data_IF_752475313696
#
_entry.id   IF_752475313696
#
_cell.length_a   1.000
_cell.length_b   1.000
_cell.length_c   1.000
_cell.angle_alpha   90.00
_cell.angle_beta   90.00
_cell.angle_gamma   90.00
#
_symmetry.space_group_name_H-M   'P 1'
#
loop_
_entity.id
_entity.type
_entity.pdbx_description
1 polymer ?
#
# COMPACT_ATOMS: atom_id res chain seq x y z
N UNK A 1 -15.05 -25.56 23.71
CA UNK A 1 -16.37 -24.50 24.59
C UNK A 1 -17.01 -23.48 23.43
N UNK A 2 -18.41 -24.29 22.85
CA UNK A 2 -19.15 -23.89 22.00
C UNK A 2 -20.02 -23.22 22.32
N UNK A 3 -20.66 -22.35 21.48
CA UNK A 3 -22.09 -21.71 22.34
C UNK A 3 -22.32 -20.89 23.80
N UNK A 4 -21.34 -20.92 24.57
CA UNK A 4 -20.70 -20.22 25.36
C UNK A 4 -20.73 -18.82 26.04
N UNK A 5 -20.97 -18.25 27.23
CA UNK A 5 -20.57 -17.08 27.26
C UNK A 5 -19.41 -17.31 28.54
N UNK A 6 -18.65 -16.13 28.60
CA UNK A 6 -17.42 -16.18 29.25
C UNK A 6 -16.96 -15.01 29.67
N UNK A 7 -16.71 -14.74 30.75
CA UNK A 7 -16.12 -13.38 31.53
C UNK A 7 -14.62 -12.69 31.23
N UNK A 8 -14.29 -13.85 30.20
CA UNK A 8 -12.75 -13.38 29.92
C UNK A 8 -12.62 -14.94 29.58
N UNK A 9 -11.72 -14.96 28.39
CA UNK A 9 -10.65 -16.33 28.48
C UNK A 9 -8.89 -15.62 28.55
N UNK A 10 -8.23 -16.03 29.43
CA UNK A 10 -7.36 -15.94 29.32
C UNK A 10 -6.32 -17.20 29.76
N UNK A 11 -4.95 -17.41 28.74
CA UNK A 11 -4.53 -18.02 28.58
C UNK A 11 -3.12 -18.22 28.24
N UNK A 12 -2.35 -17.22 29.07
CA UNK A 12 -0.56 -16.19 28.25
C UNK A 12 0.31 -17.85 28.59
N UNK A 13 1.10 -17.73 27.88
CA UNK A 13 2.11 -19.08 27.86
C UNK A 13 1.74 -20.37 27.82
N UNK A 14 0.40 -20.42 27.32
CA UNK A 14 0.04 -21.86 27.30
C UNK A 14 0.03 -22.82 26.37
N UNK A 15 0.00 -23.89 26.55
CA UNK A 15 0.36 -25.18 25.46
C UNK A 15 -1.16 -25.90 25.10
N UNK A 16 -1.55 -25.76 23.61
CA UNK A 16 -2.84 -25.93 23.62
C UNK A 16 -2.03 -27.21 22.43
N UNK A 17 -2.36 -28.65 22.67
CA UNK A 17 -1.79 -29.85 21.80
C UNK A 17 -3.04 -29.81 20.80
N UNK A 18 -3.84 -29.24 20.76
CA UNK A 18 -5.53 -29.39 20.36
C UNK A 18 -5.43 -28.47 19.64
N UNK A 19 -7.06 -28.40 19.32
CA UNK A 19 -7.67 -27.11 18.64
C UNK A 19 -8.19 -26.30 19.64
N UNK A 20 -8.61 -24.96 20.05
CA UNK A 20 -9.22 -23.97 20.64
C UNK A 20 -10.43 -23.75 20.14
N UNK A 21 -11.83 -24.70 20.62
CA UNK A 21 -12.98 -23.82 19.55
C UNK A 21 -13.54 -23.08 20.36
N UNK A 22 -14.25 -21.78 20.10
CA UNK A 22 -14.80 -20.73 20.71
C UNK A 22 -15.93 -20.71 20.00
N UNK A 23 -16.65 -20.82 19.04
CA UNK A 23 -17.55 -20.65 17.57
C UNK A 23 -18.77 -20.61 18.64
N UNK A 24 -19.58 -19.45 18.01
CA UNK A 24 -20.60 -18.61 18.54
C UNK A 24 -20.52 -18.23 19.80
N UNK A 25 -19.56 -18.46 20.95
CA UNK A 25 -19.47 -18.05 21.93
C UNK A 25 -19.10 -16.13 22.20
N UNK A 26 -19.58 -15.67 23.27
CA UNK A 26 -19.51 -14.67 23.73
C UNK A 26 -18.11 -14.11 24.48
N UNK A 27 -17.37 -13.68 24.57
CA UNK A 27 -16.57 -13.63 25.73
C UNK A 27 -16.14 -12.02 26.00
N UNK A 28 -16.90 -11.63 27.04
CA UNK A 28 -16.34 -10.01 27.68
C UNK A 28 -17.15 -9.97 28.98
N UNK A 29 -16.38 -8.88 29.64
CA UNK A 29 -16.29 -8.68 30.89
C UNK A 29 -15.77 -7.41 31.79
N UNK A 30 -15.34 -7.56 32.90
CA UNK A 30 -14.49 -5.90 33.10
C UNK A 30 -13.29 -6.31 32.85
N UNK A 31 -11.92 -6.98 32.23
CA UNK A 31 -11.36 -6.94 31.67
C UNK A 31 -9.77 -6.90 31.59
N UNK A 32 -8.61 -6.66 31.63
CA UNK A 32 -8.02 -5.71 30.90
C UNK A 32 -8.72 -6.53 28.68
N UNK A 33 -8.76 -7.64 28.92
CA UNK A 33 -9.00 -8.42 27.84
C UNK A 33 -9.76 -9.19 27.75
N UNK A 34 -10.54 -9.35 26.54
CA UNK A 34 -11.66 -10.30 26.07
C UNK A 34 -11.04 -11.78 26.23
N UNK A 35 -10.05 -11.60 24.79
CA UNK A 35 -9.33 -13.37 24.99
C UNK A 35 -7.67 -12.98 25.06
N UNK A 36 -7.15 -13.54 25.84
CA UNK A 36 -5.76 -12.97 25.89
C UNK A 36 -4.70 -14.79 25.64
N UNK A 37 -3.89 -14.58 25.08
CA UNK A 37 -3.47 -15.20 24.28
C UNK A 37 -1.60 -15.13 24.03
N UNK A 38 -1.22 -14.31 24.77
CA UNK A 38 0.47 -13.93 24.98
C UNK A 38 1.21 -15.01 25.14
N UNK A 39 2.10 -14.74 23.80
CA UNK A 39 3.09 -16.54 23.95
C UNK A 39 2.69 -17.72 23.80
N UNK A 40 1.10 -17.62 23.77
CA UNK A 40 0.50 -18.81 23.76
C UNK A 40 1.08 -20.24 22.39
N UNK A 41 1.33 -21.07 22.44
CA UNK A 41 1.57 -22.09 21.94
C UNK A 41 0.45 -23.18 21.63
N UNK A 42 -0.41 -23.17 20.36
CA UNK A 42 -1.37 -23.84 19.79
C UNK A 42 -0.96 -24.73 18.51
N UNK A 43 -0.74 -26.00 18.71
CA UNK A 43 -1.02 -27.12 17.59
C UNK A 43 -2.18 -26.69 16.78
N UNK A 44 -3.37 -27.29 17.14
CA UNK A 44 -4.92 -26.86 16.24
C UNK A 44 -4.98 -25.35 16.14
N UNK A 45 -6.25 -25.69 15.50
CA UNK A 45 -6.89 -24.37 14.84
C UNK A 45 -7.79 -23.78 16.37
N UNK A 46 -7.39 -22.13 15.85
CA UNK A 46 -8.36 -21.26 16.89
C UNK A 46 -9.47 -20.89 15.84
N UNK A 47 -10.57 -21.24 16.51
CA UNK A 47 -11.68 -21.38 15.71
C UNK A 47 -12.63 -20.17 16.83
N UNK A 48 -12.94 -18.75 15.96
CA UNK A 48 -13.89 -18.05 16.46
C UNK A 48 -15.15 -17.59 15.86
N UNK A 49 -15.71 -18.57 14.79
CA UNK A 49 -16.75 -18.67 13.32
C UNK A 49 -18.06 -18.14 14.43
N UNK A 50 -18.47 -16.65 13.96
CA UNK A 50 -19.32 -16.26 14.79
C UNK A 50 -19.48 -15.56 16.34
N UNK A 51 -18.20 -15.99 16.99
CA UNK A 51 -17.79 -15.57 18.56
C UNK A 51 -17.92 -13.73 18.39
N UNK A 52 -18.14 -13.49 19.51
CA UNK A 52 -18.51 -11.85 19.88
C UNK A 52 -17.24 -11.47 21.03
N UNK A 53 -16.92 -10.84 20.56
CA UNK A 53 -15.40 -10.55 21.97
C UNK A 53 -16.15 -9.11 22.15
N UNK A 54 -16.37 -8.85 23.43
CA UNK A 54 -16.90 -7.19 23.80
C UNK A 54 -15.71 -6.96 25.24
N UNK A 55 -15.02 -6.09 24.69
CA UNK A 55 -14.26 -5.52 25.24
C UNK A 55 -13.93 -3.85 24.47
N UNK A 56 -15.08 -3.08 24.85
CA UNK A 56 -14.97 -1.49 23.95
C UNK A 56 -13.88 -0.66 25.09
N UNK A 57 -12.99 -0.15 24.10
CA UNK A 57 -11.69 1.03 24.57
C UNK A 57 -11.29 0.37 24.83
N UNK A 58 -10.82 -1.15 24.85
CA UNK A 58 -9.94 -1.99 25.83
C UNK A 58 -9.05 -3.37 24.50
N UNK A 59 -8.80 -4.39 24.79
CA UNK A 59 -8.37 -5.11 24.00
C UNK A 59 -9.27 -6.67 23.64
N UNK A 60 -10.18 -6.90 22.67
CA UNK A 60 -10.60 -8.14 22.17
C UNK A 60 -10.10 -9.24 22.34
N UNK A 61 -8.71 -9.08 21.29
CA UNK A 61 -7.71 -10.26 21.40
C UNK A 61 -6.74 -9.82 21.45
N UNK A 62 -5.58 -10.14 22.40
CA UNK A 62 -3.93 -9.95 22.78
C UNK A 62 -3.91 -11.51 22.58
N UNK A 63 -3.26 -11.23 21.38
CA UNK A 63 -2.31 -12.87 20.93
C UNK A 63 -1.16 -12.27 20.12
N UNK A 64 0.12 -11.23 21.34
CA UNK A 64 1.09 -11.15 21.02
C UNK A 64 1.96 -12.02 21.29
N UNK A 65 2.79 -12.52 20.69
CA UNK A 65 4.11 -13.70 20.20
C UNK A 65 2.92 -15.12 20.14
N UNK A 66 2.04 -15.25 19.43
CA UNK A 66 0.82 -15.99 19.47
C UNK A 66 1.87 -17.27 18.42
N UNK A 67 1.89 -18.14 18.65
CA UNK A 67 2.69 -19.44 17.66
C UNK A 67 1.48 -20.30 17.77
N UNK A 68 1.16 -20.46 16.22
CA UNK A 68 -0.20 -21.05 16.06
C UNK A 68 0.12 -22.21 14.60
N UNK A 69 0.22 -23.37 14.60
CA UNK A 69 0.46 -24.33 13.40
C UNK A 69 -0.76 -24.35 13.03
N UNK A 70 -1.42 -24.62 13.38
CA UNK A 70 -3.52 -24.60 12.59
C UNK A 70 -3.66 -23.00 12.55
N UNK A 71 -4.85 -22.70 11.82
CA UNK A 71 -5.47 -21.34 11.40
C UNK A 71 -6.00 -20.98 12.30
N UNK A 72 -6.36 -19.77 11.88
CA UNK A 72 -7.03 -18.64 13.13
C UNK A 72 -8.14 -18.14 12.15
N UNK A 73 -9.23 -18.55 12.61
CA UNK A 73 -10.84 -18.49 11.90
C UNK A 73 -11.76 -17.74 12.56
N UNK A 74 -11.81 -16.88 12.15
CA UNK A 74 -12.52 -15.22 12.43
C UNK A 74 -13.71 -14.70 11.45
N UNK A 75 -14.35 -16.03 10.87
CA UNK A 75 -15.45 -16.06 9.69
C UNK A 75 -17.28 -16.06 10.45
N UNK A 76 -18.24 -16.44 9.95
CA UNK A 76 -19.48 -16.61 9.88
C UNK A 76 -20.09 -15.41 10.58
N UNK A 77 -20.13 -13.94 11.02
CA UNK A 77 -20.50 -13.49 11.73
C UNK A 77 -19.77 -12.70 13.09
N UNK A 78 -18.19 -12.93 13.31
CA UNK A 78 -17.21 -12.59 13.99
C UNK A 78 -17.31 -11.22 13.94
N UNK A 79 -17.63 -10.50 15.60
CA UNK A 79 -17.46 -9.44 16.13
C UNK A 79 -16.40 -9.26 17.12
N UNK A 80 -15.75 -8.25 17.10
CA UNK A 80 -14.73 -7.49 17.99
C UNK A 80 -15.31 -6.59 18.24
N UNK A 81 -15.79 -5.88 19.54
CA UNK A 81 -15.48 -4.67 20.13
C UNK A 81 -14.40 -4.24 20.71
N UNK A 82 -13.56 -3.79 20.40
CA UNK A 82 -12.44 -3.51 21.22
C UNK A 82 -10.96 -3.87 20.13
N UNK A 83 -10.19 -3.52 20.40
CA UNK A 83 -8.67 -4.05 19.41
C UNK A 83 -8.45 -5.34 19.26
N UNK A 84 -8.41 -5.48 18.41
CA UNK A 84 -7.74 -6.83 17.72
C UNK A 84 -5.80 -6.88 17.19
N UNK A 85 -5.22 -7.55 18.17
CA UNK A 85 -3.89 -7.40 18.37
C UNK A 85 -2.71 -8.86 18.45
N UNK A 86 -2.16 -9.40 17.32
CA UNK A 86 -1.23 -10.48 16.66
C UNK A 86 -0.07 -9.35 16.62
N UNK A 87 0.68 -8.67 17.14
CA UNK A 87 2.06 -8.60 17.12
C UNK A 87 3.07 -9.30 17.40
N UNK A 88 4.14 -9.63 16.09
CA UNK A 88 5.16 -10.75 16.15
C UNK A 88 4.51 -12.18 16.28
N UNK A 89 2.90 -12.45 16.02
CA UNK A 89 2.44 -13.57 16.23
C UNK A 89 3.09 -14.83 15.16
N UNK A 90 3.11 -15.93 14.94
CA UNK A 90 3.48 -16.76 13.89
C UNK A 90 2.56 -17.65 13.75
N UNK A 91 1.85 -17.38 12.32
CA UNK A 91 0.31 -18.15 12.16
C UNK A 91 0.72 -18.75 10.34
N UNK A 92 1.69 -20.03 10.22
CA UNK A 92 1.65 -20.67 9.09
C UNK A 92 0.09 -21.02 8.84
N UNK A 93 -0.26 -21.30 9.45
CA UNK A 93 -1.45 -22.02 9.30
C UNK A 93 -2.59 -20.69 8.59
N UNK A 94 -2.16 -19.43 8.85
CA UNK A 94 -3.04 -18.26 8.22
C UNK A 94 -4.39 -17.48 9.17
N UNK A 95 -4.47 -16.24 8.97
CA UNK A 95 -6.03 -15.61 9.48
C UNK A 95 -6.97 -15.76 8.64
N UNK A 96 -8.32 -15.98 9.07
CA UNK A 96 -9.57 -15.58 8.22
C UNK A 96 -10.40 -14.87 9.04
N UNK A 97 -10.98 -13.41 8.53
CA UNK A 97 -11.68 -12.66 8.96
C UNK A 97 -12.80 -12.45 8.44
N UNK A 98 -12.94 -13.17 7.33
CA UNK A 98 -14.11 -13.29 5.57
C UNK A 98 -15.52 -12.32 6.69
N UNK A 99 -15.91 -11.45 6.55
CA UNK A 99 -17.34 -10.83 6.86
C UNK A 99 -16.75 -10.39 8.38
N UNK A 100 -15.89 -10.17 8.80
CA UNK A 100 -15.64 -9.98 10.26
C UNK A 100 -16.01 -8.18 10.43
N UNK A 101 -16.39 -8.16 12.22
CA UNK A 101 -16.71 -6.58 12.08
C UNK A 101 -15.94 -6.39 13.05
N UNK A 102 -14.76 -5.72 13.26
CA UNK A 102 -13.92 -5.07 14.63
C UNK A 102 -14.61 -3.39 14.37
N UNK A 103 -14.85 -2.94 15.91
CA UNK A 103 -15.35 -2.05 16.29
C UNK A 103 -14.56 -1.30 17.40
N UNK A 104 -14.03 -0.44 17.45
CA UNK A 104 -12.91 0.60 18.66
C UNK A 104 -13.60 1.96 19.15
N UNK A 105 -14.82 2.29 18.34
CA UNK A 105 -15.29 3.68 18.84
C UNK A 105 -14.24 4.18 18.54
N UNK A 106 -13.71 5.03 17.88
CA UNK A 106 -12.90 6.17 17.69
C UNK A 106 -12.36 5.82 15.88
N UNK A 107 -11.88 6.63 15.30
CA UNK A 107 -11.26 6.09 13.24
C UNK A 107 -9.94 6.59 13.85
N UNK A 108 -9.78 7.19 14.83
CA UNK A 108 -7.94 7.40 14.99
C UNK A 108 -7.67 6.15 15.68
N UNK A 109 -8.22 5.45 16.71
CA UNK A 109 -7.44 3.90 17.41
C UNK A 109 -7.42 2.94 16.61
N UNK A 110 -6.36 2.08 17.10
CA UNK A 110 -6.31 1.18 16.07
C UNK A 110 -6.99 -0.14 16.44
N UNK A 111 -7.69 -0.30 15.18
CA UNK A 111 -8.94 -1.65 15.64
C UNK A 111 -7.67 -2.93 15.13
N UNK A 112 -7.03 -3.12 14.36
CA UNK A 112 -6.42 -4.34 14.04
C UNK A 112 -4.92 -4.16 13.80
N UNK A 113 -4.19 -4.53 15.01
CA UNK A 113 -2.51 -4.45 14.90
C UNK A 113 -1.74 -6.12 14.50
N UNK A 114 -1.15 -6.01 13.32
CA UNK A 114 -0.18 -7.10 13.23
C UNK A 114 1.25 -6.94 12.67
N UNK A 115 2.26 -5.67 13.81
CA UNK A 115 3.22 -5.62 13.52
C UNK A 115 4.23 -6.65 13.62
N UNK A 116 4.92 -7.33 12.42
CA UNK A 116 5.80 -8.02 12.79
C UNK A 116 5.38 -9.61 12.65
N UNK A 117 3.91 -9.31 12.54
CA UNK A 117 3.57 -10.80 12.09
C UNK A 117 3.84 -11.70 11.21
N UNK A 118 4.10 -13.04 11.19
CA UNK A 118 4.35 -13.76 10.06
C UNK A 118 2.83 -14.61 9.68
N UNK A 119 2.22 -14.73 8.94
CA UNK A 119 1.58 -16.04 8.15
C UNK A 119 1.24 -16.38 6.84
N UNK A 120 1.12 -17.66 6.52
CA UNK A 120 0.65 -17.84 5.32
C UNK A 120 -0.24 -17.04 4.35
N UNK A 121 -1.12 -16.39 5.01
CA UNK A 121 -2.43 -16.07 4.52
C UNK A 121 -2.58 -15.14 5.51
N UNK A 122 -3.24 -13.39 5.11
CA UNK A 122 -4.33 -12.73 5.85
C UNK A 122 -5.27 -12.47 4.99
N UNK A 123 -6.42 -13.02 5.09
CA UNK A 123 -7.59 -12.99 4.17
C UNK A 123 -8.67 -11.72 5.17
N UNK A 124 -8.83 -10.86 5.55
CA UNK A 124 -9.63 -9.60 5.51
C UNK A 124 -10.48 -9.30 4.42
N UNK A 125 -11.21 -9.72 3.63
CA UNK A 125 -12.27 -10.00 2.42
C UNK A 125 -14.18 -10.24 2.91
N UNK A 126 -14.42 -9.75 1.85
CA UNK A 126 -16.04 -9.96 1.48
C UNK A 126 -16.99 -9.85 2.86
N UNK A 127 -16.92 -8.24 3.15
CA UNK A 127 -17.71 -7.44 3.80
C UNK A 127 -17.31 -7.54 5.40
N UNK A 128 -15.52 -7.43 5.31
CA UNK A 128 -14.45 -7.30 6.87
C UNK A 128 -15.10 -5.59 6.56
N UNK A 129 -15.66 -4.89 8.18
CA UNK A 129 -15.67 -4.04 8.05
C UNK A 129 -14.64 -4.01 9.80
N UNK A 130 -14.53 -2.16 9.21
CA UNK A 130 -13.15 -1.63 10.58
C UNK A 130 -13.64 -0.32 10.64
N UNK A 131 -13.86 0.53 11.68
CA UNK A 131 -14.22 1.18 12.17
C UNK A 131 -13.08 2.68 13.06
N UNK A 132 -11.72 1.72 13.09
CA UNK A 132 -10.70 1.81 13.41
C UNK A 132 -9.45 1.67 12.05
N UNK A 133 -8.09 2.19 12.58
CA UNK A 133 -6.93 1.93 11.78
C UNK A 133 -6.62 0.67 11.47
N UNK A 134 -5.75 -0.05 10.63
CA UNK A 134 -5.23 -1.08 10.17
C UNK A 134 -3.66 -0.94 10.86
N UNK A 135 -2.80 -1.54 11.56
CA UNK A 135 -1.17 -1.29 11.60
C UNK A 135 -0.85 -2.96 10.81
N UNK A 136 0.17 -3.29 9.99
CA UNK A 136 0.37 -4.33 9.60
C UNK A 136 2.20 -3.97 8.86
N UNK A 137 2.80 -3.03 9.75
CA UNK A 137 4.27 -2.95 9.79
C UNK A 137 4.88 -4.04 9.76
N UNK A 138 6.19 -4.12 8.89
CA UNK A 138 7.07 -5.08 8.80
C UNK A 138 6.24 -6.68 9.00
N UNK A 139 5.20 -6.38 8.27
CA UNK A 139 4.51 -8.04 8.54
C UNK A 139 4.95 -9.03 7.27
N UNK A 140 5.07 -10.08 7.63
CA UNK A 140 5.67 -11.38 6.34
C UNK A 140 4.11 -12.29 5.66
N UNK A 141 3.88 -12.22 4.96
CA UNK A 141 2.86 -12.83 4.43
C UNK A 141 3.36 -13.73 3.44
N UNK A 142 3.50 -15.11 3.13
CA UNK A 142 4.03 -15.69 2.38
C UNK A 142 3.06 -15.69 1.11
N UNK A 143 1.94 -16.12 0.95
CA UNK A 143 1.06 -15.95 0.25
C UNK A 143 0.11 -14.90 -0.60
N UNK A 144 -0.89 -14.69 0.43
CA UNK A 144 -1.82 -13.29 0.17
C UNK A 144 -2.28 -12.50 1.65
N UNK A 145 -2.34 -10.97 1.06
CA UNK A 145 -2.43 -9.97 2.22
C UNK A 145 -3.91 -9.51 1.09
N UNK A 146 -5.24 -9.81 1.21
CA UNK A 146 -6.47 -9.12 0.98
C UNK A 146 -7.33 -8.84 1.79
N UNK A 147 -7.99 -7.75 0.92
CA UNK A 147 -8.98 -6.54 0.74
C UNK A 147 -10.06 -6.18 0.44
N UNK A 148 -10.05 -7.21 -0.33
CA UNK A 148 -11.15 -7.62 -1.04
C UNK A 148 -12.91 -7.74 -0.86
N UNK A 149 -13.20 -6.42 -1.30
CA UNK A 149 -15.17 -6.05 -0.62
C UNK A 149 -14.54 -5.58 0.75
N UNK A 150 -13.74 -5.47 1.31
CA UNK A 150 -13.50 -4.67 3.16
C UNK A 150 -13.82 -3.40 2.88
N UNK A 151 -14.41 -2.80 4.09
CA UNK A 151 -14.57 -1.21 4.39
C UNK A 151 -13.53 -0.73 5.03
N UNK A 152 -13.12 -0.17 5.06
CA UNK A 152 -11.89 1.01 6.21
C UNK A 152 -12.62 2.36 6.19
N UNK A 153 -12.97 2.37 7.32
CA UNK A 153 -13.45 3.55 8.42
C UNK A 153 -12.79 4.94 8.78
N UNK A 154 -11.47 3.95 9.30
CA UNK A 154 -10.53 4.48 9.82
C UNK A 154 -9.97 6.23 9.48
N UNK A 155 -9.70 6.81 10.15
CA UNK A 155 -8.90 8.21 9.41
C UNK A 155 -7.77 8.57 9.35
N UNK A 156 -7.10 9.69 8.59
CA UNK A 156 -5.97 9.76 8.55
C UNK A 156 -5.01 8.28 7.89
N UNK A 157 -3.99 7.50 8.37
CA UNK A 157 -3.87 6.69 7.50
C UNK A 157 -4.49 4.77 7.94
N UNK A 158 -5.47 4.92 6.99
CA UNK A 158 -6.81 3.49 7.63
C UNK A 158 -5.61 2.61 6.96
N UNK A 159 -4.73 2.60 6.53
CA UNK A 159 -4.10 0.85 6.29
C UNK A 159 -2.54 1.60 5.94
N UNK A 160 -1.95 0.88 7.30
CA UNK A 160 -0.44 0.97 7.46
C UNK A 160 0.50 -0.52 7.08
N UNK A 161 0.89 -0.85 5.84
CA UNK A 161 1.83 -2.08 5.84
C UNK A 161 2.85 -1.15 5.35
N UNK A 162 3.42 -0.43 6.15
CA UNK A 162 5.53 0.06 5.66
C UNK A 162 6.14 -1.29 6.18
N UNK A 163 6.68 -1.40 5.23
CA UNK A 163 8.03 -2.66 5.41
C UNK A 163 7.35 -3.63 5.31
N UNK A 164 6.06 -3.96 4.82
CA UNK A 164 5.66 -5.23 4.52
C UNK A 164 6.48 -5.89 3.29
N UNK A 165 6.17 -7.32 3.68
CA UNK A 165 6.56 -7.70 2.60
C UNK A 165 5.36 -9.25 2.12
N UNK A 166 4.80 -9.19 0.79
CA UNK A 166 3.82 -10.33 0.76
C UNK A 166 3.95 -11.20 -0.73
N UNK A 167 3.87 -12.29 -1.19
CA UNK A 167 3.72 -12.37 -2.19
C UNK A 167 2.48 -11.97 -3.33
N UNK A 168 1.47 -11.77 -2.29
CA UNK A 168 0.46 -11.16 -3.52
C UNK A 168 -0.35 -9.92 -2.57
N UNK A 169 -0.71 -9.06 -2.93
CA UNK A 169 -1.20 -8.01 -2.01
C UNK A 169 -2.59 -7.31 -3.11
N UNK A 170 -3.78 -7.67 -2.37
CA UNK A 170 -5.20 -7.21 -3.31
C UNK A 170 -5.89 -5.87 -2.19
N UNK A 171 -5.61 -4.79 -2.78
CA UNK A 171 -6.18 -4.09 -2.58
C UNK A 171 -7.71 -3.13 -3.26
N UNK A 172 -9.08 -4.00 -3.60
CA UNK A 172 -9.48 -3.82 -3.93
C UNK A 172 -10.94 -3.77 -2.90
N UNK A 173 -11.05 -2.54 -2.55
CA UNK A 173 -11.71 -2.41 -1.04
C UNK A 173 -13.55 -2.11 -1.85
N UNK A 174 -13.95 -2.53 -1.30
CA UNK A 174 -15.39 -2.64 -1.49
C UNK A 174 -15.90 -1.06 -1.99
N UNK A 175 -15.13 -0.15 -1.02
CA UNK A 175 -15.05 1.68 -1.43
C UNK A 175 -13.92 2.37 -1.58
N UNK A 176 -13.85 3.10 -1.23
CA UNK A 176 -12.40 4.36 -0.76
C UNK A 176 -12.49 4.25 0.09
N UNK A 177 -11.40 3.86 0.96
CA UNK A 177 -10.89 3.56 2.25
C UNK A 177 -11.42 4.99 2.65
N UNK A 178 -11.62 5.28 4.20
CA UNK A 178 -11.88 6.44 4.75
C UNK A 178 -10.91 7.46 4.94
N UNK A 179 -9.43 6.92 4.78
CA UNK A 179 -8.28 7.69 5.04
C UNK A 179 -7.32 7.31 4.24
N UNK A 180 -6.28 7.05 4.15
CA UNK A 180 -4.74 7.08 3.05
C UNK A 180 -4.96 5.41 3.43
N UNK A 181 -3.57 5.30 2.14
CA UNK A 181 -3.01 3.79 2.74
C UNK A 181 -1.37 4.14 2.15
N UNK A 182 -0.63 3.66 3.75
CA UNK A 182 0.95 3.33 3.53
C UNK A 182 1.52 1.95 3.22
N UNK A 183 1.81 2.31 2.14
CA UNK A 183 3.21 1.19 1.58
C UNK A 183 4.57 1.40 1.61
N UNK A 184 5.00 2.60 2.30
CA UNK A 184 6.55 3.06 1.70
C UNK A 184 7.33 1.71 2.42
N UNK A 185 8.07 1.55 1.64
CA UNK A 185 9.19 0.29 1.68
C UNK A 185 8.82 -0.89 1.77
N UNK A 186 7.47 -1.43 1.03
CA UNK A 186 6.88 -2.54 0.90
C UNK A 186 7.00 -3.39 -0.12
N UNK A 187 7.09 -4.88 0.56
CA UNK A 187 7.33 -5.79 -1.15
C UNK A 187 6.28 -6.62 -1.48
N UNK A 188 5.71 -6.62 -2.58
CA UNK A 188 4.66 -7.50 -2.86
C UNK A 188 5.09 -8.32 -4.36
N UNK A 189 5.18 -9.69 -4.58
CA UNK A 189 5.17 -10.03 -5.76
C UNK A 189 4.35 -9.79 -6.61
N UNK A 190 2.99 -9.63 -6.50
CA UNK A 190 1.71 -9.21 -7.22
C UNK A 190 1.01 -8.11 -6.35
N UNK A 191 1.13 -7.42 -7.24
CA UNK A 191 -0.09 -5.91 -6.53
C UNK A 191 -1.43 -6.13 -7.74
N UNK A 192 -2.53 -6.38 -6.53
CA UNK A 192 -4.31 -5.96 -7.39
C UNK A 192 -5.07 -4.43 -6.56
N UNK A 193 -5.51 -3.92 -7.32
CA UNK A 193 -6.09 -2.83 -7.43
C UNK A 193 -7.37 -2.57 -8.18
N UNK A 194 -7.63 -0.96 -7.84
CA UNK A 194 -9.18 -0.64 -8.81
C UNK A 194 -9.17 0.72 -8.75
N UNK A 195 -9.36 1.38 -9.92
CA UNK A 195 -9.25 2.68 -9.94
C UNK A 195 -10.57 3.34 -9.15
N UNK A 196 -11.38 2.60 -9.40
CA UNK A 196 -12.52 3.16 -7.97
C UNK A 196 -12.80 3.19 -6.77
N UNK A 197 -11.88 2.77 -6.21
CA UNK A 197 -11.37 2.31 -4.74
C UNK A 197 -10.03 3.12 -4.37
N UNK A 198 -8.96 3.22 -5.61
CA UNK A 198 -8.26 4.15 -4.49
C UNK A 198 -7.84 5.27 -3.30
N UNK A 199 -7.35 5.29 -2.58
CA UNK A 199 -7.31 6.32 -1.39
C UNK A 199 -7.26 7.56 -1.98
N UNK A 200 -7.66 8.89 -1.59
CA UNK A 200 -7.33 10.17 -1.65
C UNK A 200 -5.51 10.23 -1.20
N UNK A 201 -4.69 9.71 -0.29
CA UNK A 201 -3.59 9.49 -0.10
C UNK A 201 -3.16 8.14 0.25
N UNK A 202 -1.73 7.83 -0.66
CA UNK A 202 -1.43 6.84 -0.77
C UNK A 202 0.37 6.93 -0.74
N UNK A 203 0.96 6.00 0.01
CA UNK A 203 2.35 6.01 0.39
C UNK A 203 2.65 4.98 -0.76
N UNK A 204 3.96 5.18 -1.79
CA UNK A 204 4.59 4.50 -1.98
C UNK A 204 6.11 4.40 -2.17
N UNK A 205 6.34 5.42 -1.28
CA UNK A 205 7.83 5.79 -1.43
C UNK A 205 8.75 4.41 -1.08
N UNK A 206 9.44 3.45 -1.81
CA UNK A 206 9.93 2.46 -1.64
C UNK A 206 9.60 1.23 -1.95
N UNK A 207 7.83 1.42 -2.71
CA UNK A 207 7.35 0.55 -2.72
C UNK A 207 8.11 -0.44 -3.97
N UNK A 208 8.26 -1.87 -3.96
CA UNK A 208 8.61 -2.78 -4.62
C UNK A 208 7.64 -3.79 -5.25
N UNK A 209 7.44 -4.01 -6.64
CA UNK A 209 6.51 -5.31 -6.76
C UNK A 209 7.04 -5.87 -7.61
N UNK A 210 7.03 -7.63 -8.08
CA UNK A 210 7.31 -8.07 -9.22
C UNK A 210 6.25 -7.80 -10.66
N UNK A 211 4.80 -7.62 -10.20
CA UNK A 211 3.80 -7.49 -11.28
C UNK A 211 2.56 -6.59 -10.41
N UNK A 212 1.60 -6.07 -11.78
CA UNK A 212 0.76 -5.12 -11.19
C UNK A 212 0.04 -5.40 -12.15
N UNK A 213 -1.07 -5.49 -11.49
CA UNK A 213 -2.58 -6.13 -12.31
C UNK A 213 -3.09 -5.04 -13.28
N UNK A 214 -3.98 -4.81 -14.63
CA UNK A 214 -4.48 -4.17 -15.59
C UNK A 214 -5.45 -3.36 -14.80
N UNK A 215 -5.53 -2.18 -14.97
CA UNK A 215 -6.35 -1.54 -14.58
C UNK A 215 -7.55 -1.05 -15.53
N UNK A 216 -7.50 -1.02 -16.81
CA UNK A 216 -8.01 -0.99 -18.04
C UNK A 216 -7.97 -1.76 -18.61
N UNK A 217 -9.31 -2.20 -20.25
CA UNK A 217 -8.54 -3.17 -21.10
C UNK A 217 -7.50 -2.55 -22.17
N UNK A 218 -8.05 -0.93 -22.33
CA UNK A 218 -6.77 -0.96 -23.21
C UNK A 218 -5.55 -0.06 -22.63
N UNK A 219 -4.24 -0.08 -22.89
CA UNK A 219 -3.38 -0.24 -22.42
C UNK A 219 -3.31 1.08 -22.13
N UNK A 220 -3.50 1.99 -22.84
CA UNK A 220 -3.20 3.53 -22.89
C UNK A 220 -3.93 4.36 -22.05
N UNK A 221 -4.84 3.85 -21.31
CA UNK A 221 -5.63 4.21 -20.44
C UNK A 221 -5.25 3.67 -19.25
N UNK A 222 -4.64 2.51 -19.14
CA UNK A 222 -3.92 1.87 -18.21
C UNK A 222 -2.92 2.55 -17.39
N UNK A 223 -2.12 2.72 -18.50
CA UNK A 223 -1.23 3.47 -18.09
C UNK A 223 -1.53 5.41 -17.52
N UNK A 224 -2.33 5.72 -18.13
CA UNK A 224 -3.38 7.02 -17.73
C UNK A 224 -3.24 6.40 -16.00
N UNK A 225 -4.11 5.44 -16.04
CA UNK A 225 -4.97 5.64 -14.83
C UNK A 225 -3.51 4.97 -13.79
N UNK A 226 -2.89 4.46 -14.17
CA UNK A 226 -1.14 3.90 -13.31
C UNK A 226 -0.13 5.59 -13.08
N UNK A 227 -0.39 6.41 -13.90
CA UNK A 227 -0.11 7.66 -13.81
C UNK A 227 -0.58 8.41 -12.89
N UNK A 228 -2.31 8.22 -12.86
CA UNK A 228 -2.96 8.67 -11.74
C UNK A 228 -3.10 8.04 -10.20
N UNK A 229 -2.77 6.92 -10.29
CA UNK A 229 -2.16 5.88 -8.84
C UNK A 229 -0.99 6.79 -8.87
N UNK A 230 0.08 6.78 -9.47
CA UNK A 230 1.29 7.80 -8.57
C UNK A 230 1.31 9.40 -8.19
N UNK A 231 0.14 9.49 -8.74
CA UNK A 231 -0.19 11.51 -8.12
C UNK A 231 -1.05 10.91 -7.07
N UNK A 232 -1.70 10.34 -6.22
CA UNK A 232 -1.70 10.13 -5.03
C UNK A 232 -0.69 9.97 -3.51
N UNK A 233 0.56 10.61 -3.84
CA UNK A 233 1.06 10.58 -3.11
C UNK A 233 1.42 11.70 -2.54
N UNK A 234 1.95 12.08 -1.48
CA UNK A 234 1.55 13.25 -0.51
C UNK A 234 2.63 13.98 -0.77
N UNK A 235 3.92 13.46 -1.68
CA UNK A 235 5.10 14.35 -2.17
C UNK A 235 5.54 13.41 -3.35
N UNK A 236 6.08 14.41 -4.35
CA UNK A 236 6.86 13.87 -5.29
C UNK A 236 8.16 12.81 -4.91
N UNK A 237 8.53 11.82 -5.56
CA UNK A 237 9.12 10.75 -4.94
C UNK A 237 9.37 10.15 -6.65
N UNK A 238 10.73 9.95 -7.08
CA UNK A 238 11.32 9.81 -8.18
C UNK A 238 10.97 8.24 -8.46
N UNK A 239 11.64 7.21 -6.96
CA UNK A 239 11.54 5.76 -7.20
C UNK A 239 10.26 5.27 -8.05
N UNK A 240 8.94 5.15 -7.39
CA UNK A 240 7.50 4.88 -7.90
C UNK A 240 7.31 5.16 -9.99
N UNK A 241 7.96 6.17 -9.82
CA UNK A 241 7.97 6.30 -11.38
C UNK A 241 8.78 5.51 -12.67
N UNK A 242 9.99 5.32 -11.19
CA UNK A 242 11.13 4.59 -12.28
C UNK A 242 10.51 2.32 -12.13
N UNK A 243 9.79 2.42 -10.78
CA UNK A 243 9.34 0.79 -11.00
C UNK A 243 8.26 0.80 -11.93
N UNK A 244 6.98 1.92 -11.81
CA UNK A 244 6.38 1.39 -12.59
C UNK A 244 6.62 1.55 -13.86
N UNK A 245 7.60 2.36 -14.85
CA UNK A 245 8.73 2.50 -16.23
C UNK A 245 9.29 0.92 -16.16
N UNK A 246 9.71 0.08 -15.06
CA UNK A 246 10.66 -1.12 -15.01
C UNK A 246 9.48 -2.46 -15.40
N UNK A 247 8.45 -2.01 -14.62
CA UNK A 247 6.97 -2.87 -14.81
C UNK A 247 6.61 -3.11 -16.28
N UNK A 248 6.40 -2.20 -16.79
CA UNK A 248 5.91 -1.90 -18.15
C UNK A 248 6.80 -2.21 -19.48
N UNK A 249 8.18 -1.75 -18.95
CA UNK A 249 9.29 -2.52 -19.79
C UNK A 249 9.28 -4.51 -20.04
N UNK A 250 9.24 -4.82 -18.53
CA UNK A 250 9.51 -6.63 -18.70
C UNK A 250 8.01 -7.07 -19.16
N UNK A 251 6.86 -6.08 -18.97
CA UNK A 251 5.82 -6.92 -19.85
C UNK A 251 5.84 -6.47 -21.63
N UNK A 252 6.96 -5.84 -21.92
CA UNK A 252 7.10 -5.41 -23.33
C UNK A 252 7.03 -4.40 -24.20
N UNK A 253 6.06 -3.68 -23.08
CA UNK A 253 5.46 -2.15 -23.19
C UNK A 253 6.93 -0.82 -23.05
N UNK A 254 7.46 -0.76 -24.25
CA UNK A 254 8.47 -0.22 -24.38
C UNK A 254 8.05 1.43 -24.62
N UNK A 255 7.35 2.27 -25.17
CA UNK A 255 6.50 2.79 -25.22
C UNK A 255 5.74 3.55 -23.97
N UNK A 256 5.25 3.08 -23.32
CA UNK A 256 4.35 2.85 -22.06
C UNK A 256 5.21 3.61 -21.39
N UNK A 257 6.56 2.41 -20.94
CA UNK A 257 7.61 2.94 -19.90
C UNK A 257 8.25 4.13 -20.02
N UNK A 258 8.25 4.76 -21.68
CA UNK A 258 8.67 6.14 -21.98
C UNK A 258 8.39 7.09 -21.82
N UNK A 259 6.97 7.02 -21.68
CA UNK A 259 5.60 7.52 -21.28
C UNK A 259 5.52 7.88 -19.71
N UNK A 260 5.87 7.34 -18.75
CA UNK A 260 6.46 7.30 -17.47
C UNK A 260 7.56 7.74 -17.25
N UNK A 261 8.08 7.56 -17.72
CA UNK A 261 9.79 8.17 -17.62
C UNK A 261 9.33 9.73 -18.21
N UNK A 262 8.95 10.48 -19.02
CA UNK A 262 8.93 11.67 -19.73
C UNK A 262 7.65 12.37 -18.21
N UNK A 263 7.09 11.70 -17.73
CA UNK A 263 5.74 12.17 -17.02
C UNK A 263 7.14 12.49 -15.40
N UNK A 264 7.93 11.55 -14.99
CA UNK A 264 8.54 11.63 -13.86
C UNK A 264 9.52 13.08 -14.53
N UNK A 265 10.02 13.13 -15.27
CA UNK A 265 10.87 14.63 -15.74
C UNK A 265 10.08 15.43 -15.87
N UNK A 266 9.01 15.60 -16.15
CA UNK A 266 8.03 16.66 -15.85
C UNK A 266 7.92 17.14 -14.54
N UNK A 267 7.19 16.31 -13.85
CA UNK A 267 6.97 16.27 -12.48
C UNK A 267 8.05 16.53 -11.34
N UNK A 268 9.68 16.05 -11.86
CA UNK A 268 10.81 16.40 -11.07
C UNK A 268 10.98 18.19 -11.56
N UNK A 269 10.72 18.56 -13.01
CA UNK A 269 10.84 20.18 -13.40
C UNK A 269 10.10 20.91 -12.64
N UNK A 270 8.46 20.47 -12.53
CA UNK A 270 7.17 21.44 -11.44
C UNK A 270 7.83 21.60 -9.84
N UNK A 271 8.78 20.38 -9.66
CA UNK A 271 9.28 20.55 -7.92
C UNK A 271 10.69 21.80 -8.14
N UNK A 272 10.89 21.70 -9.09
CA UNK A 272 12.32 22.99 -8.90
C UNK A 272 11.84 24.35 -8.88
N UNK A 273 12.22 25.17 -8.14
CA UNK A 273 11.96 26.82 -7.97
C UNK A 273 11.82 27.24 -9.70
N UNK A 274 11.40 28.75 -9.39
CA UNK A 274 11.48 29.21 -10.80
C UNK A 274 12.81 29.77 -11.28
N UNK A 275 13.76 29.66 -11.13
CA UNK A 275 15.18 29.82 -11.37
C UNK A 275 15.26 28.78 -12.12
N UNK A 276 14.52 27.10 -11.68
CA UNK A 276 15.31 26.20 -12.76
C UNK A 276 14.73 25.75 -13.54
N UNK A 277 13.44 26.75 -13.40
CA UNK A 277 12.14 26.22 -14.59
C UNK A 277 12.72 27.01 -15.79
N UNK A 278 13.58 28.47 -15.64
CA UNK A 278 13.69 29.37 -16.26
C UNK A 278 15.45 28.44 -17.35
N UNK A 279 15.80 27.77 -16.22
CA UNK A 279 17.34 27.29 -16.62
C UNK A 279 16.85 26.29 -17.36
N UNK A 280 15.63 25.55 -16.60
CA UNK A 280 15.51 24.26 -18.15
C UNK A 280 14.89 24.66 -19.45
N UNK A 281 14.05 25.47 -19.35
CA UNK A 281 13.83 26.49 -20.49
C UNK A 281 15.14 26.74 -21.93
N UNK A 282 15.56 27.27 -20.55
CA UNK A 282 17.04 27.55 -21.55
C UNK A 282 17.76 26.60 -22.38
N UNK A 283 18.18 25.54 -21.41
CA UNK A 283 18.96 24.44 -21.88
C UNK A 283 17.63 23.29 -23.05
N UNK A 284 16.80 23.57 -22.52
CA UNK A 284 15.68 22.91 -24.15
C UNK A 284 15.71 23.61 -24.97
N UNK A 285 15.99 24.99 -25.27
CA UNK A 285 16.13 25.73 -26.16
C UNK A 285 17.75 25.95 -26.67
N UNK A 286 18.71 25.60 -26.12
CA UNK A 286 19.68 25.57 -26.71
C UNK A 286 20.55 24.04 -26.93
N UNK A 287 20.29 23.17 -25.97
CA UNK A 287 21.10 21.48 -26.02
C UNK A 287 20.17 20.60 -26.09
N UNK A 288 19.02 20.81 -26.86
CA UNK A 288 18.19 19.37 -27.22
C UNK A 288 18.33 18.16 -26.97
N UNK A 289 18.39 17.82 -25.69
CA UNK A 289 18.84 16.53 -25.31
C UNK A 289 18.73 15.40 -26.97
N UNK A 290 19.76 14.85 -26.82
CA UNK A 290 20.31 13.94 -28.05
C UNK A 290 18.91 13.57 -29.12
N UNK A 291 18.33 14.08 -28.99
CA UNK A 291 17.11 13.60 -29.69
C UNK A 291 16.28 14.54 -31.05
N UNK A 292 16.81 15.59 -31.22
CA UNK A 292 16.44 16.54 -32.18
C UNK A 292 17.84 17.42 -33.10
N UNK A 293 18.61 16.50 -33.42
CA UNK A 293 19.32 17.35 -34.87
C UNK A 293 19.39 18.48 -35.72
N UNK A 294 18.15 18.46 -35.80
CA UNK A 294 17.56 19.46 -36.60
C UNK A 294 17.63 20.70 -35.83
N UNK A 295 17.89 20.84 -35.15
CA UNK A 295 17.74 22.31 -33.68
C UNK A 295 19.14 23.14 -33.90
N UNK A 296 20.18 21.85 -33.63
CA UNK A 296 21.35 22.48 -33.94
C UNK A 296 21.63 23.19 -34.92
N UNK A 297 21.26 22.40 -36.34
CA UNK A 297 20.90 22.97 -37.75
C UNK A 297 20.65 24.78 -38.08
N UNK A 298 19.31 24.73 -36.86
CA UNK A 298 18.79 25.87 -37.07
C UNK A 298 19.67 27.06 -36.35
N UNK A 299 20.50 26.82 -35.22
CA UNK A 299 21.10 27.58 -34.58
C UNK A 299 22.47 27.66 -35.48
N UNK A 300 22.88 27.03 -36.12
CA UNK A 300 23.89 27.10 -36.81
C UNK A 300 23.53 27.64 -38.16
N UNK A 301 22.57 27.76 -38.95
CA UNK A 301 21.84 28.52 -39.73
C UNK A 301 21.70 30.29 -39.74
N UNK A 302 21.00 30.38 -38.15
CA UNK A 302 20.60 31.63 -37.42
C UNK A 302 22.22 32.37 -37.44
N UNK A 303 23.58 31.69 -36.77
CA UNK A 303 24.73 32.07 -36.29
C UNK A 303 25.61 32.60 -37.37
N UNK A 304 25.47 31.75 -38.46
CA UNK A 304 25.82 32.14 -39.83
C UNK A 304 25.16 33.09 -40.47
N UNK A 305 24.03 33.11 -40.46
CA UNK A 305 23.09 34.75 -40.81
C UNK A 305 23.51 35.53 -40.60
N UNK A 306 23.55 35.99 -38.77
CA UNK A 306 23.96 36.88 -38.10
C UNK A 306 25.34 37.49 -38.30
N UNK A 307 26.19 36.78 -38.56
CA UNK A 307 27.64 36.85 -38.69
C UNK A 307 28.22 37.71 -40.11
N UNK A 308 27.13 36.78 -41.19
CA UNK A 308 27.08 37.09 -42.67
C UNK A 308 26.81 38.94 -42.90
N UNK A 309 25.50 39.44 -41.73
CA UNK A 309 25.09 40.11 -41.52
C UNK A 309 26.11 41.40 -41.14
N UNK A 310 26.98 41.06 -39.75
CA UNK A 310 27.57 41.69 -39.50
C UNK A 310 29.03 42.20 -40.73
N UNK A 311 29.39 41.22 -40.59
CA UNK A 311 30.50 41.34 -41.95
C UNK A 311 30.13 41.92 -43.16
N UNK A 312 28.56 42.05 -43.57
CA UNK A 312 28.37 43.05 -44.64
C UNK A 312 28.04 44.12 -44.28
N UNK A 313 27.68 44.69 -42.70
CA UNK A 313 27.64 45.87 -42.24
C UNK A 313 28.88 46.92 -42.00
N UNK A 314 30.04 45.69 -41.75
CA UNK A 314 31.30 46.34 -41.54
C UNK A 314 32.06 46.78 -42.78
N UNK A 315 32.22 48.12 -43.39
CA UNK A 315 33.27 47.97 -43.92
C UNK A 315 34.27 48.45 -44.04
N UNK A 316 35.49 47.86 -44.13
CA UNK A 316 36.61 48.21 -44.05
C UNK A 316 37.43 49.35 -43.58
N UNK A 317 37.81 50.10 -42.57
CA UNK A 317 38.70 51.58 -42.47
C UNK A 317 40.17 51.22 -43.23
N UNK A 318 40.45 52.01 -44.56
CA UNK A 318 41.65 51.77 -45.25
C UNK A 318 43.03 52.01 -43.87
N UNK A 319 43.88 51.84 -43.77
CA UNK A 319 44.90 52.36 -42.82
C UNK A 319 45.54 53.33 -43.73
N UNK A 320 45.70 54.15 -43.50
CA UNK A 320 46.57 54.96 -44.11
C UNK A 320 48.28 55.66 -43.14
#
# INVERSE_FOLDING_TARGET
>A
VVDCTLPGFRAPTARFGGRLDLRRSTIGGDGQHALELVHADIAGALRLDGARLIAPGRMAVDAGGLVMRGGVFCEDGFVAEGEVSFPGAELPGGLWMRGARITVGSPDAFAFQGDMLKASTVRLSRGFTTDGRIRLRSVRIEDLLTFDDAELLGSGTSLMCVGMQAGALDLRFRYRPAGGVNLRTAHADRIQDHPSTWPTTLGLDGLTYGWLGDTAPSRREDVENRLAWLRHQPVYVPQPYEQLASHYRRCGHEDEARRVLLVRERSRRATLGPAGRAWGWLLDSTVGYGYRPWIAGIWLALLTLIGSLVFAGHNPVANT
#
